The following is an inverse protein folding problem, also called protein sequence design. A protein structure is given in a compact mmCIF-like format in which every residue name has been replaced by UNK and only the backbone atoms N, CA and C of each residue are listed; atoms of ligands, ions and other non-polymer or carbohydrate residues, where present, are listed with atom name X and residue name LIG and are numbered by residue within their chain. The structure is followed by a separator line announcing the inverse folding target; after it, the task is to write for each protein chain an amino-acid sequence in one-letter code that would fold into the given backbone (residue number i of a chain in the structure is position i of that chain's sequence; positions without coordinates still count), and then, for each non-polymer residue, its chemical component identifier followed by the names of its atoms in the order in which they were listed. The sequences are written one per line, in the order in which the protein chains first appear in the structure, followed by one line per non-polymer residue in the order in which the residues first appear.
data_IF_367412938141
#
_entry.id   IF_367412938141
#
_cell.length_a   1.000
_cell.length_b   1.000
_cell.length_c   1.000
_cell.angle_alpha   90.00
_cell.angle_beta   90.00
_cell.angle_gamma   90.00
#
_symmetry.space_group_name_H-M   'P 1'
#
loop_
_entity.id
_entity.type
_entity.pdbx_description
1 polymer ?
#
# COMPACT_ATOMS: atom_id res chain seq x y z
N UNK A 1 -4.58 -17.73 13.22
CA UNK A 1 -5.00 -16.37 12.52
C UNK A 1 -3.96 -15.12 12.82
N UNK A 2 -3.07 -15.04 12.06
CA UNK A 2 -1.51 -14.13 12.31
C UNK A 2 -2.47 -12.74 12.19
N UNK A 3 -2.01 -12.28 13.44
CA UNK A 3 -2.76 -10.45 13.58
C UNK A 3 -1.36 -9.64 13.71
N UNK A 4 -1.74 -8.33 12.30
CA UNK A 4 -0.82 -7.23 12.01
C UNK A 4 -1.53 -5.90 12.61
N UNK A 5 -0.39 -4.94 12.89
CA UNK A 5 -0.83 -3.70 12.69
C UNK A 5 -0.67 -2.76 12.16
N UNK A 6 -1.53 -1.40 11.55
CA UNK A 6 -0.75 -0.79 10.54
C UNK A 6 -0.09 0.73 11.33
N UNK A 7 1.43 0.72 11.10
CA UNK A 7 2.14 1.93 12.11
C UNK A 7 1.22 3.19 12.55
N UNK A 8 0.39 3.70 11.33
CA UNK A 8 -0.14 4.67 11.45
C UNK A 8 -1.27 4.32 13.09
N UNK A 9 -1.64 3.21 13.71
CA UNK A 9 -2.05 3.01 14.80
C UNK A 9 -1.36 3.21 15.94
N UNK A 10 0.17 3.81 15.82
CA UNK A 10 1.08 3.61 17.19
C UNK A 10 0.97 5.33 17.12
N UNK A 11 1.36 6.13 17.88
CA UNK A 11 1.49 7.26 18.68
C UNK A 11 2.59 8.02 17.69
N UNK A 12 2.77 8.75 16.58
CA UNK A 12 3.53 9.28 15.81
C UNK A 12 4.87 9.80 16.25
N UNK A 13 4.81 10.47 17.44
CA UNK A 13 6.41 10.56 18.53
C UNK A 13 7.14 9.87 19.08
N UNK A 14 6.56 8.41 19.11
CA UNK A 14 7.06 7.25 18.79
C UNK A 14 8.35 7.06 18.13
N UNK A 15 9.71 6.90 18.30
CA UNK A 15 10.30 6.24 17.18
C UNK A 15 10.23 4.59 16.83
N UNK A 16 11.18 3.94 16.05
CA UNK A 16 11.12 2.98 15.39
C UNK A 16 10.90 1.37 16.62
N UNK A 17 12.22 1.51 17.70
CA UNK A 17 12.01 0.86 18.42
C UNK A 17 11.22 0.94 19.96
N UNK A 18 10.58 1.65 20.06
CA UNK A 18 9.31 2.22 20.62
C UNK A 18 8.03 1.44 20.03
N UNK A 19 8.27 2.09 19.02
CA UNK A 19 6.83 1.08 18.01
C UNK A 19 6.88 -0.33 18.26
N UNK A 20 7.95 -0.96 17.59
CA UNK A 20 8.27 -2.15 17.60
C UNK A 20 8.26 -2.94 18.93
N UNK A 21 8.75 -2.62 20.09
CA UNK A 21 8.82 -2.84 21.31
C UNK A 21 6.89 -3.10 21.82
N UNK A 22 5.88 -1.93 21.72
CA UNK A 22 4.95 -2.24 21.93
C UNK A 22 4.33 -2.70 21.13
N UNK A 23 4.23 -2.57 19.73
CA UNK A 23 3.53 -3.59 19.15
C UNK A 23 3.67 -5.32 19.05
N UNK A 24 4.93 -5.49 20.11
CA UNK A 24 5.23 -6.68 20.41
C UNK A 24 4.75 -7.09 21.35
N UNK A 25 4.89 -6.41 22.55
CA UNK A 25 3.96 -6.51 23.86
C UNK A 25 2.59 -6.42 23.44
N UNK A 26 1.60 -5.61 22.87
CA UNK A 26 0.57 -6.07 22.07
C UNK A 26 0.01 -7.39 21.69
N UNK A 27 0.95 -8.51 21.53
CA UNK A 27 0.83 -9.52 21.14
C UNK A 27 0.68 -9.85 19.26
N UNK A 28 1.02 -8.68 18.81
CA UNK A 28 0.81 -8.94 17.24
C UNK A 28 2.03 -9.85 16.68
N UNK A 29 1.87 -10.14 15.39
CA UNK A 29 2.22 -11.47 14.58
C UNK A 29 3.18 -10.47 13.61
N UNK A 30 2.85 -9.63 13.28
CA UNK A 30 3.87 -8.79 11.93
C UNK A 30 3.16 -7.29 12.59
N UNK A 31 3.79 -6.27 11.44
CA UNK A 31 3.84 -4.70 11.57
C UNK A 31 3.38 -4.76 10.09
N UNK A 32 2.93 -3.62 9.75
CA UNK A 32 2.63 -2.94 8.45
C UNK A 32 3.54 -0.97 8.53
N UNK A 33 4.05 -1.18 7.72
CA UNK A 33 4.91 -0.01 7.77
C UNK A 33 4.21 1.27 6.47
N UNK A 34 4.72 2.47 6.78
CA UNK A 34 4.35 3.38 6.05
C UNK A 34 4.99 4.06 5.36
N UNK A 35 5.35 4.66 3.91
CA UNK A 35 5.92 5.36 3.17
C UNK A 35 5.05 7.12 3.29
N UNK A 36 5.55 7.60 4.09
CA UNK A 36 4.99 9.04 4.01
C UNK A 36 6.14 10.23 3.87
N UNK A 37 5.12 11.11 3.83
CA UNK A 37 6.24 12.81 4.03
C UNK A 37 6.60 12.48 4.84
N UNK A 38 8.24 13.66 4.73
CA UNK A 38 9.51 13.94 5.87
C UNK A 38 8.16 14.19 6.57
N UNK A 39 8.59 14.49 8.27
CA UNK A 39 7.95 14.53 9.60
C UNK A 39 6.93 14.51 9.42
N UNK A 40 6.06 13.61 9.05
CA UNK A 40 4.62 12.82 9.07
C UNK A 40 4.78 12.03 10.68
N UNK A 41 5.50 11.28 11.14
CA UNK A 41 5.60 10.67 12.07
C UNK A 41 7.43 9.92 12.22
N UNK A 42 8.09 9.69 13.74
CA UNK A 42 9.50 9.24 14.23
C UNK A 42 9.45 7.79 13.62
N UNK A 43 8.45 7.29 12.81
CA UNK A 43 8.51 5.85 12.76
C UNK A 43 8.23 5.51 11.00
N UNK A 44 8.16 6.91 10.30
CA UNK A 44 7.52 7.00 8.93
C UNK A 44 8.79 6.29 8.08
N UNK A 45 8.51 6.03 7.04
CA UNK A 45 9.31 5.13 5.87
C UNK A 45 9.26 7.05 5.25
N UNK A 46 10.28 7.39 4.11
CA UNK A 46 9.70 8.70 3.25
C UNK A 46 10.53 8.01 1.84
N UNK A 47 10.44 9.06 1.20
CA UNK A 47 11.55 8.76 -0.20
C UNK A 47 12.52 8.76 -0.38
N UNK A 48 13.35 9.45 0.61
CA UNK A 48 14.80 9.83 1.23
C UNK A 48 15.38 8.35 2.19
N UNK A 49 14.41 7.40 2.76
CA UNK A 49 14.48 6.68 4.26
C UNK A 49 16.22 6.55 3.24
N UNK A 50 17.15 6.09 4.15
CA UNK A 50 18.67 5.50 3.26
C UNK A 50 18.74 4.41 3.81
N UNK A 51 20.02 3.73 3.27
CA UNK A 51 19.83 1.91 3.64
C UNK A 51 20.51 1.76 4.94
N UNK A 52 21.14 2.15 5.63
CA UNK A 52 21.67 2.36 7.46
C UNK A 52 20.33 2.40 8.03
N UNK A 53 18.81 3.14 7.77
CA UNK A 53 17.70 3.15 8.30
C UNK A 53 17.03 2.01 7.98
N UNK A 54 17.09 1.77 6.99
CA UNK A 54 16.56 0.24 6.69
C UNK A 54 17.18 -1.12 7.22
N UNK A 55 18.86 -1.20 7.60
CA UNK A 55 19.44 -2.07 8.10
C UNK A 55 19.42 -1.79 9.48
N UNK A 56 19.06 -0.65 10.07
CA UNK A 56 18.25 -0.62 11.68
C UNK A 56 16.80 -1.02 11.99
N UNK A 57 16.11 -0.79 11.03
CA UNK A 57 14.91 -1.35 10.90
C UNK A 57 14.67 -2.92 10.88
N UNK A 58 15.46 -3.48 9.53
CA UNK A 58 15.50 -4.83 9.32
C UNK A 58 16.13 -5.50 10.96
N UNK A 59 17.50 -4.99 11.64
CA UNK A 59 17.96 -5.28 13.27
C UNK A 59 16.34 -5.16 13.76
N UNK A 60 15.70 -4.35 14.22
CA UNK A 60 14.58 -4.63 15.04
C UNK A 60 13.66 -5.58 14.35
N UNK A 61 12.93 -5.96 13.27
CA UNK A 61 12.57 -7.01 13.19
C UNK A 61 12.91 -8.07 13.38
N UNK A 62 14.22 -8.66 13.21
CA UNK A 62 14.58 -9.65 13.93
C UNK A 62 14.67 -9.86 15.53
N UNK A 63 15.13 -8.88 15.98
CA UNK A 63 15.00 -8.52 17.62
C UNK A 63 14.01 -8.90 18.22
N UNK A 64 12.99 -8.18 17.57
CA UNK A 64 11.66 -8.18 18.53
C UNK A 64 10.42 -9.82 17.64
N UNK A 65 11.50 -10.20 16.65
CA UNK A 65 11.07 -11.62 15.83
C UNK A 65 8.86 -10.45 15.42
N UNK A 66 9.31 -9.88 14.71
CA UNK A 66 7.91 -8.63 13.83
C UNK A 66 7.88 -8.23 12.96
N UNK A 67 7.72 -9.46 11.92
CA UNK A 67 7.96 -9.08 10.34
C UNK A 67 7.03 -7.77 10.01
N UNK A 68 8.06 -7.36 8.80
CA UNK A 68 7.25 -6.12 7.97
C UNK A 68 6.42 -6.68 7.21
N UNK A 69 5.45 -6.91 6.84
CA UNK A 69 4.31 -8.04 6.25
C UNK A 69 3.66 -7.31 4.63
N UNK A 70 3.43 -5.86 5.17
CA UNK A 70 3.56 -4.84 4.28
C UNK A 70 4.06 -3.66 4.33
N UNK A 71 4.15 -2.43 3.09
CA UNK A 71 3.87 -0.95 3.23
C UNK A 71 2.94 -0.57 2.63
N UNK A 72 2.04 0.55 3.21
CA UNK A 72 1.31 1.53 2.59
C UNK A 72 2.08 2.58 2.37
N UNK A 73 0.97 3.39 1.68
CA UNK A 73 2.01 4.72 1.41
C UNK A 73 0.49 5.83 1.30
N UNK A 74 0.83 7.08 2.08
CA UNK A 74 0.01 7.89 1.69
C UNK A 74 0.51 9.03 0.44
N UNK A 75 1.11 8.94 0.14
CA UNK A 75 2.11 9.95 -1.03
C UNK A 75 1.29 10.04 -2.39
N UNK A 76 0.98 9.21 -2.90
CA UNK A 76 0.12 9.27 -4.31
C UNK A 76 -1.15 9.13 -4.56
N UNK A 77 -2.03 9.64 -2.96
CA UNK A 77 -3.70 9.74 -3.23
C UNK A 77 -3.90 11.12 -4.51
N UNK A 78 -4.58 10.28 -5.28
CA UNK A 78 -5.24 10.58 -6.48
C UNK A 78 -4.31 10.73 -7.61
N UNK A 79 -3.23 10.65 -7.46
CA UNK A 79 -1.96 10.73 -9.18
C UNK A 79 -2.26 9.43 -9.80
N UNK A 80 -2.67 8.64 -8.94
CA UNK A 80 -2.68 7.16 -10.28
C UNK A 80 -3.54 7.59 -11.05
N UNK A 81 -4.77 7.95 -11.17
CA UNK A 81 -5.94 8.07 -12.05
C UNK A 81 -5.59 9.70 -12.43
N UNK A 82 -4.71 10.57 -12.42
CA UNK A 82 -4.77 11.89 -12.73
C UNK A 82 -4.62 12.04 -14.47
N UNK A 83 -5.47 12.96 -15.10
CA UNK A 83 -5.17 13.33 -16.52
C UNK A 83 -3.67 13.74 -16.46
N UNK A 84 -3.18 14.14 -15.97
CA UNK A 84 -1.73 14.96 -15.93
C UNK A 84 -0.83 13.72 -15.58
N UNK A 85 0.59 13.56 -17.20
CA UNK A 85 1.04 12.57 -16.99
C UNK A 85 2.29 12.53 -16.33
N UNK A 86 2.67 14.35 -15.69
CA UNK A 86 3.46 14.25 -14.88
C UNK A 86 2.92 13.53 -13.36
N UNK A 87 2.04 13.99 -13.03
CA UNK A 87 1.51 13.19 -11.49
C UNK A 87 1.19 11.79 -11.69
N UNK A 88 1.10 11.34 -13.31
CA UNK A 88 1.42 9.51 -12.97
C UNK A 88 2.68 9.26 -12.83
N UNK A 89 3.55 10.16 -13.89
CA UNK A 89 4.86 9.62 -13.56
C UNK A 89 5.24 9.53 -11.88
N UNK A 90 5.21 10.50 -11.30
CA UNK A 90 5.24 10.56 -9.63
C UNK A 90 4.90 9.64 -9.36
N UNK A 91 3.69 9.50 -9.53
CA UNK A 91 2.69 8.14 -8.73
C UNK A 91 3.62 6.55 -8.59
N UNK A 92 4.01 6.85 -9.99
CA UNK A 92 5.03 5.81 -10.70
C UNK A 92 6.33 5.89 -9.81
N UNK A 93 7.37 6.79 -9.72
CA UNK A 93 8.37 6.85 -8.75
C UNK A 93 8.26 6.63 -7.49
N UNK A 94 6.79 7.09 -6.72
CA UNK A 94 6.49 6.79 -5.47
C UNK A 94 6.43 4.95 -5.40
N UNK A 95 5.31 4.49 -6.27
CA UNK A 95 5.60 3.03 -6.34
C UNK A 95 6.71 2.33 -6.34
N UNK A 96 7.27 2.89 -7.15
CA UNK A 96 8.51 1.95 -7.27
C UNK A 96 9.10 2.02 -5.82
N UNK A 97 9.47 3.09 -5.10
CA UNK A 97 10.18 3.49 -3.87
C UNK A 97 9.62 2.44 -2.78
N UNK A 98 8.15 2.59 -2.83
CA UNK A 98 7.47 1.73 -1.72
C UNK A 98 7.78 0.21 -2.04
N UNK A 99 7.72 -0.37 -3.31
CA UNK A 99 8.30 -2.13 -3.79
C UNK A 99 9.98 -2.18 -3.68
N UNK A 100 10.82 -0.77 -3.61
CA UNK A 100 12.29 -1.08 -3.08
C UNK A 100 12.20 -1.43 -1.73
N UNK A 101 11.33 -0.57 -1.22
CA UNK A 101 11.49 -1.08 0.54
C UNK A 101 11.07 -1.73 1.07
N UNK A 102 9.98 -2.13 0.35
CA UNK A 102 9.54 -3.76 0.65
C UNK A 102 10.23 -4.65 0.37
N UNK A 103 10.58 -4.61 -0.92
CA UNK A 103 12.00 -5.40 -1.05
C UNK A 103 13.27 -5.53 0.16
N UNK A 104 13.53 -4.23 0.17
CA UNK A 104 14.74 -4.39 1.69
C UNK A 104 14.54 -4.49 2.84
N UNK A 105 13.07 -4.62 3.36
CA UNK A 105 12.67 -4.82 4.28
C UNK A 105 11.89 -6.50 4.56
N UNK A 106 12.46 -7.20 3.18
CA UNK A 106 11.79 -8.54 3.58
C UNK A 106 10.34 -8.24 3.44
N UNK A 107 9.55 -7.45 3.35
CA UNK A 107 7.81 -7.40 3.11
C UNK A 107 7.78 -7.95 1.56
N UNK A 108 6.76 -8.87 1.73
CA UNK A 108 6.15 -10.08 0.54
C UNK A 108 5.56 -8.97 -0.29
N UNK A 109 5.12 -7.66 0.40
CA UNK A 109 3.69 -6.91 -0.43
C UNK A 109 3.61 -5.48 -0.24
N UNK A 110 3.27 -4.71 -0.97
CA UNK A 110 2.93 -3.53 -0.73
C UNK A 110 1.19 -3.13 -0.80
N UNK A 111 0.58 -2.09 0.15
CA UNK A 111 -0.61 -1.70 -0.28
C UNK A 111 -0.70 -0.76 -1.41
N UNK A 112 -1.37 -0.42 -2.24
CA UNK A 112 -1.52 0.51 -2.97
C UNK A 112 -3.24 1.09 -3.39
N UNK A 113 -3.77 2.44 -3.67
CA UNK A 113 -4.79 2.82 -3.85
C UNK A 113 -4.96 3.56 -5.41
N UNK A 114 -5.98 2.56 -6.26
CA UNK A 114 -6.27 3.03 -7.09
C UNK A 114 -7.00 3.95 -7.06
N UNK A 115 -6.88 5.65 -7.45
CA UNK A 115 -7.38 6.77 -7.72
C UNK A 115 -7.39 7.99 -8.34
N UNK A 116 -8.01 8.96 -8.48
CA UNK A 116 -7.95 9.99 -9.44
C UNK A 116 -9.08 10.99 -10.22
N UNK A 117 -10.58 10.51 -8.89
CA UNK A 117 -11.31 10.82 -9.18
C UNK A 117 -11.13 12.27 -8.53
N UNK A 118 -12.33 13.33 -9.33
CA UNK A 118 -12.35 14.44 -9.06
C UNK A 118 -13.60 14.96 -9.75
N UNK A 119 -14.23 15.57 -9.06
CA UNK A 119 -15.51 16.68 -10.09
C UNK A 119 -14.83 17.03 -11.21
N UNK A 120 -13.90 17.13 -11.51
CA UNK A 120 -13.36 17.29 -13.02
C UNK A 120 -12.60 16.33 -14.18
N UNK A 121 -12.29 14.68 -13.10
CA UNK A 121 -11.78 13.66 -13.69
C UNK A 121 -13.27 12.43 -13.19
N UNK A 122 -13.65 12.14 -14.16
CA UNK A 122 -14.86 11.40 -14.74
C UNK A 122 -14.05 9.41 -13.90
N UNK A 123 -15.07 8.60 -13.66
CA UNK A 123 -14.46 7.15 -13.57
C UNK A 123 -13.49 6.76 -14.62
N UNK A 124 -13.98 6.69 -15.82
CA UNK A 124 -13.64 6.24 -16.74
C UNK A 124 -12.11 6.76 -16.74
N UNK A 125 -12.17 8.10 -16.97
CA UNK A 125 -10.42 8.57 -17.15
C UNK A 125 -9.65 8.07 -15.80
N UNK A 126 -10.07 8.74 -15.20
CA UNK A 126 -9.20 7.78 -13.91
C UNK A 126 -9.17 6.65 -13.82
N UNK A 127 -9.96 5.86 -14.34
CA UNK A 127 -9.67 3.91 -14.61
C UNK A 127 -8.41 3.90 -15.74
N UNK A 128 -8.82 4.54 -16.79
CA UNK A 128 -7.53 4.42 -17.80
C UNK A 128 -6.55 4.46 -17.67
N UNK A 129 -6.53 5.72 -17.10
CA UNK A 129 -5.15 6.42 -16.46
C UNK A 129 -4.44 5.50 -15.25
N UNK A 130 -5.52 5.43 -14.21
CA UNK A 130 -4.85 4.27 -13.08
C UNK A 130 -4.06 2.67 -13.50
N UNK A 131 -5.04 2.35 -14.90
CA UNK A 131 -4.32 0.98 -15.74
C UNK A 131 -3.11 1.50 -16.21
N UNK A 132 -3.07 2.69 -17.05
CA UNK A 132 -1.65 2.94 -17.79
C UNK A 132 -0.51 3.00 -16.50
N UNK A 133 -0.90 3.91 -15.22
CA UNK A 133 0.04 3.40 -14.74
C UNK A 133 0.69 2.65 -13.91
N UNK A 134 -0.04 1.86 -13.73
CA UNK A 134 0.44 0.54 -13.01
C UNK A 134 1.25 -0.38 -13.88
N UNK A 135 0.10 -0.65 -14.83
CA UNK A 135 1.13 -0.96 -16.43
C UNK A 135 2.86 -0.80 -16.85
N UNK A 136 2.91 0.78 -16.26
CA UNK A 136 4.33 1.13 -16.79
C UNK A 136 5.41 0.60 -15.59
N UNK A 137 4.45 -0.11 -14.64
CA UNK A 137 5.62 -0.71 -13.55
C UNK A 137 5.89 -2.81 -13.35
N UNK A 138 4.81 -2.75 -14.01
CA UNK A 138 4.41 -4.83 -14.36
C UNK A 138 5.60 -5.65 -14.64
N UNK A 139 6.72 -4.61 -15.20
CA UNK A 139 8.20 -5.25 -15.39
C UNK A 139 8.92 -5.13 -13.96
N UNK A 140 8.95 -3.97 -13.69
CA UNK A 140 9.37 -3.61 -11.92
C UNK A 140 9.14 -4.88 -10.63
N UNK A 141 7.46 -4.70 -11.07
CA UNK A 141 6.88 -5.50 -9.81
C UNK A 141 7.28 -6.80 -9.78
N UNK A 142 7.51 -7.59 -11.11
CA UNK A 142 7.86 -9.00 -11.78
C UNK A 142 9.45 -9.13 -11.53
N UNK A 143 10.01 -8.23 -11.56
CA UNK A 143 11.73 -8.59 -11.26
C UNK A 143 11.49 -8.94 -9.98
N UNK A 144 10.91 -7.96 -9.15
CA UNK A 144 11.11 -8.03 -7.54
C UNK A 144 10.35 -8.86 -6.73
N UNK A 145 9.34 -9.56 -7.46
CA UNK A 145 8.06 -10.70 -7.01
C UNK A 145 7.58 -9.79 -5.80
N UNK A 146 7.63 -8.59 -5.51
CA UNK A 146 6.31 -8.06 -4.41
C UNK A 146 5.02 -7.73 -4.74
N UNK A 147 4.26 -8.55 -4.00
CA UNK A 147 2.81 -8.14 -4.64
C UNK A 147 2.48 -6.74 -4.29
N UNK A 148 1.35 -6.08 -5.21
CA UNK A 148 1.11 -4.98 -5.18
C UNK A 148 -0.95 -5.50 -4.79
N UNK A 149 -0.88 -5.13 -3.62
CA UNK A 149 -2.42 -5.41 -3.05
C UNK A 149 -3.28 -4.01 -3.38
N UNK A 150 -4.53 -4.28 -4.11
CA UNK A 150 -5.27 -2.93 -4.78
C UNK A 150 -6.32 -2.94 -3.34
N UNK A 151 -6.38 -1.50 -2.67
CA UNK A 151 -7.15 -1.38 -1.37
C UNK A 151 -8.64 -0.85 -1.91
N UNK A 152 -9.47 -1.21 -1.27
CA UNK A 152 -10.87 -0.91 -1.45
C UNK A 152 -10.81 0.54 -0.58
N UNK A 153 -11.10 1.52 -0.79
CA UNK A 153 -11.41 2.99 0.06
C UNK A 153 -12.35 3.51 -0.56
N UNK A 154 -12.82 4.80 0.44
CA UNK A 154 -14.03 5.60 0.15
C UNK A 154 -13.90 6.71 -1.03
N UNK A 155 -13.06 6.45 -1.95
CA UNK A 155 -12.90 7.57 -2.64
C UNK A 155 -13.72 6.50 -4.14
N UNK A 156 -14.59 6.46 -4.40
CA UNK A 156 -15.59 5.80 -5.04
C UNK A 156 -14.96 5.29 -6.39
N UNK A 157 -13.70 4.45 -6.44
CA UNK A 157 -13.12 4.19 -7.41
C UNK A 157 -13.26 2.67 -7.70
N UNK A 158 -13.43 1.79 -6.61
CA UNK A 158 -14.07 0.69 -6.62
C UNK A 158 -15.03 0.74 -5.74
N UNK A 159 -16.41 0.44 -6.37
CA UNK A 159 -17.70 0.26 -5.56
C UNK A 159 -18.46 -1.23 -5.64
N UNK A 160 -17.90 -1.69 -6.30
CA UNK A 160 -18.58 -2.90 -6.04
C UNK A 160 -17.26 -4.43 -6.54
N UNK A 161 -17.12 -5.55 -5.60
CA UNK A 161 -15.82 -6.43 -6.09
C UNK A 161 -15.82 -6.92 -7.53
N UNK A 162 -16.59 -6.55 -8.32
CA UNK A 162 -16.71 -7.02 -9.91
C UNK A 162 -15.85 -5.91 -10.40
N UNK A 163 -15.99 -4.36 -9.98
CA UNK A 163 -14.71 -3.32 -10.60
C UNK A 163 -13.47 -3.55 -9.85
N UNK A 164 -13.08 -4.23 -8.56
CA UNK A 164 -11.98 -4.50 -8.16
C UNK A 164 -11.23 -5.83 -9.08
N UNK A 165 -12.07 -6.59 -9.33
CA UNK A 165 -11.55 -7.85 -9.88
C UNK A 165 -11.32 -7.40 -11.45
N UNK A 166 -12.39 -6.87 -12.39
CA UNK A 166 -12.00 -6.00 -13.25
C UNK A 166 -10.56 -5.31 -13.53
N UNK A 167 -10.42 -4.38 -12.67
CA UNK A 167 -9.24 -4.06 -12.28
C UNK A 167 -8.19 -4.83 -12.58
N UNK A 168 -8.12 -5.79 -11.87
CA UNK A 168 -6.79 -6.19 -11.06
C UNK A 168 -6.67 -7.36 -12.80
N UNK A 169 -7.76 -7.92 -13.32
CA UNK A 169 -7.60 -8.75 -14.31
C UNK A 169 -7.24 -8.48 -15.64
N UNK A 170 -7.44 -6.83 -15.95
CA UNK A 170 -7.17 -5.93 -17.17
C UNK A 170 -5.76 -5.33 -16.95
N UNK A 171 -5.08 -5.98 -15.60
CA UNK A 171 -3.31 -5.76 -15.25
C UNK A 171 -2.79 -6.89 -16.02
N UNK A 172 -3.03 -8.05 -15.44
CA UNK A 172 -2.74 -9.32 -16.08
C UNK A 172 -1.37 -9.96 -14.96
N UNK A 173 -1.00 -9.36 -14.16
CA UNK A 173 -0.08 -9.35 -13.34
C UNK A 173 0.07 -10.55 -12.60
N UNK A 174 0.51 -11.64 -12.41
CA UNK A 174 0.39 -12.65 -10.92
C UNK A 174 0.85 -11.88 -9.88
N UNK A 175 1.49 -10.87 -9.64
CA UNK A 175 1.89 -10.26 -8.32
C UNK A 175 0.76 -9.03 -8.17
N UNK A 176 -0.54 -9.04 -8.83
CA UNK A 176 -1.28 -7.79 -8.14
C UNK A 176 -2.71 -8.21 -7.77
N UNK A 177 -2.74 -7.87 -6.78
CA UNK A 177 -4.11 -9.10 -5.93
C UNK A 177 -4.97 -7.70 -5.38
N UNK A 178 -6.36 -8.04 -4.60
CA UNK A 178 -6.87 -7.00 -3.83
C UNK A 178 -5.89 -7.47 -2.43
N UNK A 179 -6.21 -6.18 -1.84
CA UNK A 179 -5.67 -5.93 -0.43
C UNK A 179 -7.00 -5.46 -0.48
N UNK A 180 -8.20 -6.58 0.47
CA UNK A 180 -9.48 -5.78 1.19
C UNK A 180 -9.82 -5.04 2.53
N UNK A 181 -10.35 -4.29 2.23
CA UNK A 181 -10.53 -3.53 3.89
C UNK A 181 -11.70 -3.89 3.85
N UNK A 182 -12.53 -4.52 4.97
CA UNK A 182 -13.50 -4.95 5.06
C UNK A 182 -14.16 -3.82 6.42
N UNK A 183 -13.77 -3.06 6.97
CA UNK A 183 -14.26 -1.70 7.18
C UNK A 183 -14.83 -0.78 6.12
N UNK A 184 -14.37 -0.55 5.28
CA UNK A 184 -14.08 -0.11 4.45
C UNK A 184 -15.66 -0.52 3.68
N UNK A 185 -15.84 -1.72 3.18
CA UNK A 185 -17.13 -1.98 2.41
C UNK A 185 -18.46 -1.77 3.47
N UNK A 186 -18.35 -2.28 4.96
CA UNK A 186 -19.58 -1.65 6.04
C UNK A 186 -20.51 -1.00 5.73
N UNK A 187 -19.45 0.02 5.53
CA UNK A 187 -20.54 1.60 4.69
C UNK A 187 -22.07 1.40 3.88
N UNK A 188 -21.68 0.33 3.16
CA UNK A 188 -22.00 0.66 1.80
C UNK A 188 -22.74 -0.78 1.07
N UNK A 189 -21.91 -2.00 1.48
CA UNK A 189 -22.26 -3.37 1.38
C UNK A 189 -21.90 -4.16 2.35
N UNK A 190 -22.47 -5.64 1.91
CA UNK A 190 -22.28 -6.85 2.53
C UNK A 190 -20.47 -7.09 2.54
N UNK A 191 -19.87 -7.36 3.09
CA UNK A 191 -18.07 -7.52 3.05
C UNK A 191 -18.18 -9.27 2.85
N UNK A 192 -19.29 -10.03 2.76
CA UNK A 192 -19.54 -11.80 2.95
C UNK A 192 -19.41 -11.52 0.97
N UNK A 193 -19.69 -10.45 0.59
CA UNK A 193 -20.13 -10.36 -1.05
C UNK A 193 -18.98 -10.73 -1.28
N UNK A 194 -17.82 -9.65 -1.07
CA UNK A 194 -16.72 -9.20 -1.35
C UNK A 194 -15.94 -10.37 -1.33
N UNK A 195 -15.42 -10.97 0.13
CA UNK A 195 -15.17 -12.49 -0.28
C UNK A 195 -15.55 -13.39 -0.87
N UNK A 196 -16.57 -13.29 -1.58
CA UNK A 196 -16.77 -14.48 -1.88
C UNK A 196 -16.43 -14.19 -3.81
N UNK A 197 -16.52 -12.91 -3.75
CA UNK A 197 -16.08 -12.84 -5.64
C UNK A 197 -14.19 -12.05 -5.57
N UNK A 198 -13.72 -11.83 -4.58
CA UNK A 198 -12.35 -12.04 -4.39
C UNK A 198 -11.42 -13.14 -4.27
#
# INVERSE_FOLDING_TARGET
MKKSINAWSVESSAGFETMFAAVKEAGFDGIELNLDREGAGAHSLTMNTTPEEIARIAALTERYGLPVVSISCSLYGGLTGSPEPEDRKRAQDILLRQIELASALGAPGILSVPSGLSESVSLKIAWENSLATYRGLLGDIEQMGIFVGMENVWNRFFTSPFDMVAFIERLGCPYIGAYFDVGNVVAFSEPENWIEIL
#
